data_IF_742268404566
#
_entry.id   IF_742268404566
#
_cell.length_a   1.000
_cell.length_b   1.000
_cell.length_c   1.000
_cell.angle_alpha   90.00
_cell.angle_beta   90.00
_cell.angle_gamma   90.00
#
_symmetry.space_group_name_H-M   'P 1'
#
loop_
_entity.id
_entity.type
_entity.pdbx_description
1 polymer ?
#
# COMPACT_ATOMS: atom_id res chain seq x y z
N UNK A 1 6.71 -15.96 5.73
CA UNK A 1 5.31 -16.00 4.96
C UNK A 1 5.35 -14.51 4.60
N UNK A 2 4.06 -14.15 3.57
CA UNK A 2 3.58 -13.31 3.39
C UNK A 2 2.55 -13.29 2.93
N UNK A 3 1.87 -11.81 3.93
CA UNK A 3 0.60 -11.52 3.71
C UNK A 3 0.50 -10.44 2.32
N UNK A 4 -1.23 -10.64 1.51
CA UNK A 4 -1.26 -10.04 0.05
C UNK A 4 -2.96 -10.02 0.22
N UNK A 5 -2.96 -8.82 -0.23
CA UNK A 5 -4.84 -8.53 -0.73
C UNK A 5 -5.31 -8.77 -1.02
N UNK A 6 -4.69 -9.37 -2.68
CA UNK A 6 -5.34 -10.07 -4.07
C UNK A 6 -5.31 -11.43 -4.16
N UNK A 7 -6.19 -11.92 -4.39
CA UNK A 7 -6.13 -13.63 -4.74
C UNK A 7 -5.57 -13.25 -6.19
N UNK A 8 -4.90 -12.75 -7.01
CA UNK A 8 -4.16 -12.30 -7.95
C UNK A 8 -2.62 -12.17 -7.78
N UNK A 9 -2.64 -11.77 -6.76
CA UNK A 9 -1.02 -11.50 -6.33
C UNK A 9 -0.59 -13.02 -6.22
N UNK A 10 -1.26 -13.89 -5.86
CA UNK A 10 -0.55 -15.22 -5.58
C UNK A 10 0.35 -15.95 -6.47
N UNK A 11 -0.82 -16.15 -7.68
CA UNK A 11 0.46 -16.50 -8.82
C UNK A 11 0.74 -15.42 -9.54
N UNK A 12 0.95 -14.39 -9.58
CA UNK A 12 1.35 -13.52 -9.82
C UNK A 12 3.05 -13.30 -9.37
N UNK A 13 3.04 -13.09 -8.45
CA UNK A 13 4.40 -12.88 -7.18
C UNK A 13 4.90 -14.15 -7.32
N UNK A 14 4.39 -15.41 -7.45
CA UNK A 14 5.34 -16.81 -7.71
C UNK A 14 6.03 -16.56 -9.42
N UNK A 15 5.05 -15.81 -9.99
CA UNK A 15 5.60 -16.45 -11.65
C UNK A 15 7.04 -15.17 -11.38
N UNK A 16 6.43 -13.89 -11.52
CA UNK A 16 7.71 -12.52 -11.35
C UNK A 16 8.77 -13.00 -10.82
N UNK A 17 8.81 -13.46 -9.43
CA UNK A 17 9.93 -13.45 -8.17
C UNK A 17 10.89 -14.53 -8.75
N UNK A 18 10.45 -15.79 -9.48
CA UNK A 18 11.27 -17.10 -10.62
C UNK A 18 11.66 -16.58 -11.43
N UNK A 19 11.02 -15.36 -12.19
CA UNK A 19 11.57 -14.83 -13.43
C UNK A 19 12.79 -14.10 -13.34
N UNK A 20 12.24 -12.71 -11.89
CA UNK A 20 13.42 -11.94 -11.39
C UNK A 20 14.89 -12.57 -11.44
N UNK A 21 14.88 -13.84 -10.68
CA UNK A 21 15.62 -14.36 -9.96
C UNK A 21 15.27 -16.02 -9.42
N UNK A 22 15.78 -17.22 -10.17
CA UNK A 22 15.63 -18.45 -10.07
C UNK A 22 15.62 -19.30 -8.51
N UNK A 23 16.14 -18.08 -7.70
CA UNK A 23 15.99 -18.91 -6.43
C UNK A 23 14.88 -18.34 -5.57
N UNK A 24 14.42 -16.92 -6.06
CA UNK A 24 13.20 -16.27 -5.56
C UNK A 24 11.87 -17.63 -6.01
N UNK A 25 11.87 -18.47 -5.13
CA UNK A 25 10.78 -19.41 -5.01
C UNK A 25 9.84 -19.91 -4.02
N UNK A 26 8.84 -19.50 -4.03
CA UNK A 26 8.14 -19.47 -2.55
C UNK A 26 7.76 -20.83 -2.20
N UNK A 27 7.69 -21.92 -3.14
CA UNK A 27 7.59 -23.47 -2.96
C UNK A 27 8.73 -24.10 -2.47
N UNK A 28 10.18 -23.77 -2.99
CA UNK A 28 11.35 -24.35 -2.47
C UNK A 28 11.73 -23.91 -1.30
N UNK A 29 11.23 -22.56 -1.16
CA UNK A 29 12.08 -21.83 0.51
C UNK A 29 10.78 -21.66 1.47
N UNK A 30 9.50 -22.43 1.16
CA UNK A 30 8.80 -22.50 2.21
C UNK A 30 7.95 -21.17 2.83
N UNK A 31 7.81 -20.47 2.22
CA UNK A 31 7.36 -19.04 2.48
C UNK A 31 6.03 -19.14 1.68
N UNK A 32 5.17 -19.79 2.55
CA UNK A 32 3.38 -19.17 2.28
C UNK A 32 2.90 -18.14 2.16
N UNK A 33 2.41 -17.49 0.91
CA UNK A 33 1.56 -16.71 0.59
C UNK A 33 0.16 -17.12 1.17
N UNK A 34 -0.53 -16.01 1.91
CA UNK A 34 -1.68 -15.95 2.35
C UNK A 34 -2.28 -14.26 2.36
N UNK A 35 -3.47 -14.80 1.67
CA UNK A 35 -4.42 -13.91 1.18
C UNK A 35 -5.05 -13.17 2.59
N UNK A 36 -4.90 -11.92 2.85
CA UNK A 36 -5.59 -11.00 3.59
C UNK A 36 -6.89 -10.14 2.97
N UNK A 37 -8.26 -10.60 3.28
CA UNK A 37 -9.52 -10.48 3.34
C UNK A 37 -9.78 -8.79 3.90
N UNK A 38 -8.74 -7.41 3.39
CA UNK A 38 -9.40 -6.60 3.52
C UNK A 38 -7.84 -5.81 4.50
N UNK A 39 -7.29 -4.85 4.04
CA UNK A 39 -6.05 -3.67 4.68
C UNK A 39 -5.75 -4.01 6.22
N UNK A 40 -7.54 -3.75 7.14
CA UNK A 40 -7.48 -3.66 8.22
C UNK A 40 -7.25 -4.92 9.00
N UNK A 41 -6.91 -5.84 8.77
CA UNK A 41 -6.56 -7.46 9.38
C UNK A 41 -5.19 -7.41 9.50
N UNK A 42 -3.98 -6.79 8.60
CA UNK A 42 -2.52 -7.00 8.47
C UNK A 42 -1.71 -7.30 9.90
N UNK A 43 -2.19 -6.13 10.32
CA UNK A 43 -1.66 -5.99 12.04
C UNK A 43 -2.06 -7.42 13.02
N UNK A 44 -3.25 -7.72 12.67
CA UNK A 44 -3.63 -8.86 13.55
C UNK A 44 -2.79 -9.83 13.09
N UNK A 45 -2.77 -10.29 11.78
CA UNK A 45 -2.45 -11.52 11.07
C UNK A 45 -1.09 -11.73 11.35
N UNK A 46 -0.68 -10.32 11.22
CA UNK A 46 0.92 -10.09 11.82
C UNK A 46 1.48 -10.72 13.22
N UNK A 47 1.06 -10.33 14.11
CA UNK A 47 0.84 -10.32 15.10
C UNK A 47 0.46 -11.63 15.86
N UNK A 48 -0.30 -12.47 15.34
CA UNK A 48 -1.29 -13.39 15.23
C UNK A 48 0.18 -14.45 15.19
N UNK A 49 0.57 -14.70 13.86
CA UNK A 49 2.05 -15.41 13.58
C UNK A 49 3.38 -14.78 14.25
N UNK A 50 3.49 -14.00 14.29
CA UNK A 50 4.75 -13.90 14.79
C UNK A 50 4.86 -14.43 16.48
N UNK A 51 3.09 -14.15 16.78
CA UNK A 51 3.55 -15.08 18.54
C UNK A 51 3.81 -16.60 18.37
N UNK A 52 3.88 -17.34 17.18
CA UNK A 52 4.12 -18.18 17.04
C UNK A 52 5.81 -18.65 16.56
N UNK A 53 6.04 -17.42 16.61
CA UNK A 53 7.90 -17.23 15.88
C UNK A 53 8.04 -17.40 14.39
N UNK A 54 6.97 -16.92 13.51
CA UNK A 54 6.82 -17.32 12.05
C UNK A 54 6.85 -15.64 11.75
N UNK A 55 8.28 -15.54 10.93
CA UNK A 55 8.49 -14.41 10.21
C UNK A 55 7.36 -13.99 9.45
N UNK A 56 6.69 -12.80 9.06
CA UNK A 56 5.48 -12.38 8.61
C UNK A 56 6.36 -10.91 7.62
N UNK A 57 5.83 -10.74 6.45
CA UNK A 57 5.99 -9.92 5.48
C UNK A 57 4.81 -9.89 4.88
N UNK A 58 4.91 -8.54 4.72
CA UNK A 58 3.08 -7.78 4.32
C UNK A 58 3.50 -6.87 2.67
N UNK A 59 2.82 -7.44 1.44
CA UNK A 59 2.71 -6.96 0.34
C UNK A 59 1.49 -5.70 0.20
N UNK A 60 1.18 -4.40 0.44
CA UNK A 60 0.48 -4.10 0.84
C UNK A 60 0.30 -2.74 -0.93
N UNK A 61 -1.38 -2.65 -1.21
CA UNK A 61 -1.10 -1.30 -2.61
C UNK A 61 -0.83 -0.10 -1.66
N UNK A 62 -0.33 0.93 -2.60
CA UNK A 62 -0.27 2.29 -2.37
C UNK A 62 -1.60 2.98 -1.78
N UNK A 63 -2.48 2.91 -1.49
CA UNK A 63 -3.20 3.34 -1.02
C UNK A 63 -4.00 2.52 0.23
N UNK A 64 -2.71 1.84 0.98
CA UNK A 64 -2.89 1.33 2.26
C UNK A 64 -1.41 2.66 3.06
N UNK A 65 -1.24 3.83 2.53
CA UNK A 65 -0.73 4.74 2.84
C UNK A 65 -1.50 5.54 3.33
N UNK A 66 -2.38 5.78 2.56
CA UNK A 66 -3.72 6.84 2.75
C UNK A 66 -4.83 6.27 3.58
N UNK A 67 -5.19 5.21 3.56
CA UNK A 67 -6.64 4.31 3.92
C UNK A 67 -5.56 3.08 4.44
N UNK A 68 -5.71 3.33 5.94
CA UNK A 68 -5.25 1.86 6.61
C UNK A 68 -4.15 1.75 7.17
N UNK A 69 -2.93 3.15 6.77
CA UNK A 69 -1.62 2.87 6.98
C UNK A 69 -1.54 1.76 9.35
N UNK A 70 -2.14 2.56 9.98
CA UNK A 70 -2.40 2.02 10.91
C UNK A 70 -2.71 0.46 11.46
N UNK A 71 -2.90 -0.03 10.25
CA UNK A 71 -2.60 -1.24 9.97
C UNK A 71 -1.65 -2.16 9.28
N UNK A 72 -0.71 -1.60 8.93
CA UNK A 72 0.76 -2.39 8.47
C UNK A 72 1.32 -2.36 9.82
N UNK A 73 1.24 -1.91 10.83
CA UNK A 73 2.37 -2.43 12.04
C UNK A 73 3.29 -1.36 12.07
N UNK A 74 3.36 -0.15 11.60
CA UNK A 74 4.43 0.59 11.75
C UNK A 74 4.48 1.26 12.68
N UNK A 75 5.97 1.64 12.58
CA UNK A 75 6.41 2.21 14.08
C UNK A 75 6.23 3.62 14.56
N UNK A 76 6.48 4.48 15.37
CA UNK A 76 6.52 5.92 15.42
C UNK A 76 7.34 6.90 14.66
N UNK A 77 8.60 6.22 14.40
CA UNK A 77 9.38 6.73 13.56
C UNK A 77 8.97 6.85 11.92
N UNK A 78 8.11 5.79 11.38
CA UNK A 78 7.87 5.70 10.38
C UNK A 78 6.36 6.30 10.06
N UNK A 79 5.98 6.35 11.27
CA UNK A 79 4.83 7.08 11.08
C UNK A 79 5.31 8.93 11.08
N UNK A 80 6.27 9.00 11.12
CA UNK A 80 6.88 10.53 11.30
C UNK A 80 7.13 10.70 9.83
N UNK A 81 7.63 10.10 9.29
CA UNK A 81 8.19 9.94 7.85
C UNK A 81 7.04 9.84 7.09
N UNK A 82 5.88 9.36 7.53
CA UNK A 82 4.28 9.17 6.56
C UNK A 82 4.26 10.89 6.77
N UNK A 83 3.98 11.43 7.66
CA UNK A 83 3.75 13.06 8.08
C UNK A 83 4.39 13.60 7.31
N UNK A 84 5.61 13.80 7.12
CA UNK A 84 6.94 14.54 6.54
C UNK A 84 6.58 13.95 4.48
N UNK A 85 6.02 12.81 4.33
CA UNK A 85 5.66 12.40 2.99
C UNK A 85 4.19 13.12 2.04
N UNK A 86 3.33 12.85 3.48
CA UNK A 86 2.00 13.49 2.82
C UNK A 86 2.26 14.72 3.05
N UNK A 87 2.83 15.47 4.05
CA UNK A 87 3.22 17.22 3.48
C UNK A 87 3.96 17.67 1.86
N UNK A 88 4.87 17.07 1.51
CA UNK A 88 5.37 17.06 0.42
C UNK A 88 4.51 17.03 -0.65
N UNK A 89 3.87 15.50 -0.72
CA UNK A 89 3.01 15.76 -1.35
C UNK A 89 2.07 16.59 -2.15
N UNK A 90 1.11 16.98 -0.36
CA UNK A 90 -0.17 17.80 -0.62
C UNK A 90 0.62 19.46 -1.06
N UNK A 91 2.03 19.61 -0.54
CA UNK A 91 2.80 21.02 -0.99
C UNK A 91 2.68 20.59 -2.65
N UNK A 92 3.27 19.83 -3.39
CA UNK A 92 3.25 19.55 -4.81
C UNK A 92 1.69 19.51 -5.82
N UNK A 93 0.61 18.86 -4.82
CA UNK A 93 -0.86 18.86 -5.41
C UNK A 93 -0.90 19.98 -5.50
N UNK A 94 -0.75 21.31 -4.78
CA UNK A 94 -0.80 22.56 -4.61
C UNK A 94 -0.13 23.08 -5.57
N UNK A 95 0.54 23.36 -5.58
CA UNK A 95 1.88 23.75 -6.41
C UNK A 95 1.67 23.48 -8.06
N UNK A 96 0.98 21.83 -8.33
CA UNK A 96 0.52 21.44 -9.67
C UNK A 96 -1.14 21.92 -10.05
N UNK A 97 -2.14 22.66 -9.09
CA UNK A 97 -2.91 23.02 -8.99
C UNK A 97 -4.01 21.33 -9.28
N UNK A 98 -3.34 20.53 -8.90
CA UNK A 98 -4.17 19.21 -9.38
C UNK A 98 -5.05 18.95 -8.29
N UNK A 99 -6.59 19.00 -8.55
CA UNK A 99 -7.95 18.63 -8.27
C UNK A 99 -8.42 17.67 -8.79
N UNK A 100 -7.64 15.90 -8.28
CA UNK A 100 -9.06 15.05 -8.84
C UNK A 100 -9.96 15.13 -8.88
N UNK A 101 -10.91 14.99 -9.63
CA UNK A 101 -12.79 15.01 -9.91
C UNK A 101 -12.92 13.54 -9.77
N UNK A 102 -13.44 12.62 -8.31
CA UNK A 102 -13.98 11.57 -8.12
C UNK A 102 -14.98 11.40 -9.20
N UNK A 103 -14.58 9.83 -10.14
CA UNK A 103 -15.72 9.37 -10.58
C UNK A 103 -16.98 9.19 -10.16
N UNK A 104 -17.91 8.90 -10.76
CA UNK A 104 -19.34 8.79 -10.09
C UNK A 104 -19.37 7.06 -9.38
N UNK A 105 -18.46 6.15 -9.83
CA UNK A 105 -18.08 4.72 -9.12
C UNK A 105 -17.32 4.90 -8.04
N UNK A 106 -16.35 6.09 -8.23
CA UNK A 106 -15.25 6.17 -6.70
C UNK A 106 -16.20 6.61 -5.71
N UNK A 107 -17.30 7.69 -6.05
CA UNK A 107 -18.15 8.17 -4.92
C UNK A 107 -19.55 7.07 -4.45
N UNK A 108 -19.84 6.31 -5.39
CA UNK A 108 -20.64 5.12 -4.98
C UNK A 108 -19.88 4.02 -3.89
N UNK A 109 -18.45 3.56 -4.08
CA UNK A 109 -18.23 2.86 -3.42
C UNK A 109 -18.10 3.16 -2.26
N UNK A 110 -17.48 4.73 -1.84
CA UNK A 110 -17.27 5.28 -0.68
C UNK A 110 -18.24 5.83 0.20
N UNK A 111 -19.63 6.19 -0.08
CA UNK A 111 -20.97 6.05 0.20
C UNK A 111 -21.54 5.28 0.77
N UNK A 112 -21.31 4.22 -0.02
CA UNK A 112 -21.32 2.51 0.56
C UNK A 112 -20.60 2.48 2.23
N UNK A 113 -19.47 2.77 2.38
CA UNK A 113 -18.91 2.37 3.59
C UNK A 113 -19.71 3.08 4.82
N UNK A 114 -20.07 2.22 5.95
CA UNK A 114 -20.60 2.93 7.04
C UNK A 114 -19.94 4.12 7.55
N UNK A 115 -18.47 4.06 7.90
CA UNK A 115 -17.72 5.51 8.21
C UNK A 115 -17.79 6.21 7.47
N UNK A 116 -18.18 6.34 6.12
CA UNK A 116 -18.99 7.91 5.36
C UNK A 116 -20.22 8.48 5.73
N UNK A 117 -20.71 7.35 6.17
CA UNK A 117 -22.19 7.58 6.95
C UNK A 117 -22.60 8.09 8.12
N UNK A 118 -21.66 8.05 9.32
CA UNK A 118 -21.10 7.82 10.48
C UNK A 118 -20.32 9.86 9.78
N UNK A 119 -19.64 10.25 9.28
CA UNK A 119 -19.26 11.42 8.75
C UNK A 119 -20.19 12.37 8.30
N UNK A 120 -21.17 11.82 7.49
CA UNK A 120 -22.34 12.49 7.07
C UNK A 120 -23.15 13.11 7.59
N UNK A 121 -23.45 12.39 8.68
CA UNK A 121 -24.44 12.65 10.10
C UNK A 121 -23.94 13.43 10.80
N UNK A 122 -22.28 13.44 11.21
CA UNK A 122 -22.03 14.41 11.91
C UNK A 122 -21.69 15.81 11.08
N UNK A 123 -21.43 15.69 10.06
CA UNK A 123 -21.29 16.95 9.25
C UNK A 123 -22.80 17.52 9.11
N UNK A 124 -23.71 16.63 8.66
CA UNK A 124 -25.02 17.12 8.90
C UNK A 124 -25.85 17.66 9.80
N UNK A 125 -25.07 17.18 11.30
CA UNK A 125 -25.78 17.94 12.47
C UNK A 125 -25.27 18.98 12.88
N UNK A 126 -23.96 19.41 12.41
CA UNK A 126 -22.92 20.29 12.17
C UNK A 126 -23.38 21.63 11.54
N UNK A 127 -23.82 21.73 10.36
CA UNK A 127 -24.86 22.10 9.14
C UNK A 127 -25.91 22.63 9.87
N UNK A 128 -26.53 22.04 10.84
CA UNK A 128 -28.09 21.95 11.38
C UNK A 128 -27.46 22.73 12.46
N UNK A 129 -27.00 23.01 13.57
CA UNK A 129 -26.69 23.59 14.47
C UNK A 129 -25.99 25.10 13.96
N UNK A 130 -25.36 25.14 12.76
CA UNK A 130 -25.20 26.38 11.77
C UNK A 130 -26.29 27.29 11.83
N UNK A 131 -27.13 26.56 10.89
CA UNK A 131 -28.55 27.03 10.58
C UNK A 131 -29.25 27.89 12.00
N UNK A 132 -28.87 26.79 12.93
CA UNK A 132 -29.99 27.30 14.03
C UNK A 132 -28.99 28.35 15.00
N UNK A 133 -28.02 28.79 14.41
CA UNK A 133 -27.51 30.68 14.61
C UNK A 133 -26.33 30.02 15.37
N UNK A 134 -25.71 28.78 15.30
CA UNK A 134 -24.32 28.55 15.92
C UNK A 134 -23.48 29.33 14.68
N UNK A 135 -21.92 29.46 15.53
CA UNK A 135 -21.26 30.27 15.00
C UNK A 135 -20.27 28.92 14.12
N UNK A 136 -19.85 29.46 12.78
CA UNK A 136 -19.27 28.70 12.19
C UNK A 136 -17.62 28.08 12.50
N UNK A 137 -16.95 27.34 13.58
CA UNK A 137 -16.07 27.45 13.69
C UNK A 137 -15.18 26.46 12.78
N UNK A 138 -13.81 26.79 13.49
CA UNK A 138 -12.99 25.61 12.63
C UNK A 138 -13.09 23.95 12.74
N UNK A 139 -13.74 24.13 13.70
CA UNK A 139 -14.34 22.45 14.07
C UNK A 139 -15.64 22.43 13.17
N UNK A 140 -15.82 22.80 12.72
CA UNK A 140 -17.70 22.74 11.94
C UNK A 140 -16.72 22.53 10.18
N UNK A 141 -15.50 23.22 9.98
CA UNK A 141 -14.90 23.39 8.49
C UNK A 141 -14.07 22.20 8.59
N UNK A 142 -13.46 21.61 9.42
CA UNK A 142 -13.03 20.42 9.56
C UNK A 142 -13.52 19.08 9.70
N UNK A 143 -14.90 18.78 9.98
CA UNK A 143 -16.03 18.28 10.24
C UNK A 143 -16.49 17.97 8.66
N UNK A 144 -16.63 19.19 7.82
CA UNK A 144 -16.84 19.28 6.40
C UNK A 144 -15.84 18.77 5.49
N UNK A 145 -14.83 19.37 6.03
CA UNK A 145 -13.35 18.55 4.99
C UNK A 145 -13.60 17.26 5.15
N UNK A 146 -13.42 16.84 6.43
CA UNK A 146 -13.27 15.22 6.45
C UNK A 146 -14.61 14.19 5.92
N UNK A 147 -15.27 15.01 5.01
CA UNK A 147 -16.19 14.71 4.14
C UNK A 147 -15.42 13.90 2.85
N UNK A 148 -14.74 14.56 2.38
CA UNK A 148 -14.40 15.02 1.58
C UNK A 148 -12.45 14.51 1.63
N UNK A 149 -12.22 14.31 2.94
CA UNK A 149 -10.64 13.62 2.80
C UNK A 149 -10.13 12.61 2.21
N UNK A 150 -11.64 11.74 1.51
CA UNK A 150 -10.96 10.78 0.61
C UNK A 150 -11.42 11.07 -1.04
N UNK A 151 -11.19 12.28 -1.33
CA UNK A 151 -10.68 12.90 -2.17
C UNK A 151 -9.25 13.57 -2.51
N UNK A 152 -8.89 13.85 -1.40
CA UNK A 152 -7.26 14.08 -1.18
C UNK A 152 -6.51 12.80 -1.25
N UNK A 153 -7.21 11.91 -1.06
CA UNK A 153 -6.39 10.56 -0.81
C UNK A 153 -6.37 9.70 -2.29
N UNK A 154 -7.15 10.36 -3.11
CA UNK A 154 -7.50 9.71 -4.20
C UNK A 154 -6.87 11.06 -5.18
N UNK A 155 -6.49 12.04 -4.63
CA UNK A 155 -5.64 12.97 -5.72
C UNK A 155 -4.20 12.41 -4.92
N UNK A 156 -4.04 12.38 -4.40
CA UNK A 156 -2.35 11.27 -3.80
C UNK A 156 -2.47 10.66 -4.29
N UNK A 157 -2.82 9.53 -4.56
CA UNK A 157 -2.43 8.38 -5.70
C UNK A 157 -2.24 9.00 -6.72
N UNK A 158 -3.02 9.55 -7.36
CA UNK A 158 -3.51 10.14 -9.02
C UNK A 158 -2.04 10.75 -8.87
N UNK A 159 -1.12 11.84 -8.23
CA UNK A 159 0.08 12.73 -8.25
C UNK A 159 0.90 11.44 -7.59
N UNK A 160 0.92 10.33 -7.08
CA UNK A 160 1.97 9.48 -7.46
C UNK A 160 2.20 8.69 -8.38
N UNK A 161 1.20 8.63 -8.98
CA UNK A 161 1.33 7.42 -10.33
C UNK A 161 2.10 8.92 -11.48
N UNK A 162 1.64 9.86 -11.64
CA UNK A 162 2.24 11.12 -12.41
C UNK A 162 3.24 12.02 -12.47
N UNK A 163 3.56 12.03 -11.03
CA UNK A 163 4.62 13.41 -10.95
C UNK A 163 6.11 12.43 -10.45
N UNK A 164 7.61 12.57 -10.83
CA UNK A 164 8.07 12.12 -10.08
C UNK A 164 8.64 12.56 -8.88
N UNK A 165 8.18 14.18 -8.60
CA UNK A 165 9.05 14.76 -7.81
C UNK A 165 7.70 14.07 -6.35
N UNK A 166 6.43 13.72 -6.39
CA UNK A 166 5.65 13.21 -5.77
C UNK A 166 6.34 11.70 -5.30
N UNK A 167 6.83 11.11 -6.21
CA UNK A 167 7.13 9.56 -6.31
C UNK A 167 8.51 9.62 -5.51
N UNK A 168 9.21 10.72 -5.32
CA UNK A 168 10.51 10.65 -4.85
C UNK A 168 10.19 10.78 -3.53
N UNK A 169 9.65 11.26 -3.32
CA UNK A 169 8.76 12.18 -1.41
C UNK A 169 8.54 10.98 -0.90
N UNK A 170 7.94 9.74 -1.64
CA UNK A 170 7.53 8.58 -1.04
C UNK A 170 8.51 7.68 -0.20
N UNK A 171 9.75 7.70 -0.79
CA UNK A 171 10.70 6.88 -1.27
C UNK A 171 11.38 6.55 0.09
N UNK A 172 11.62 7.60 0.83
CA UNK A 172 12.06 7.34 2.81
C UNK A 172 11.36 6.60 3.55
N UNK A 173 9.85 6.81 2.96
CA UNK A 173 8.70 6.21 3.93
C UNK A 173 8.46 4.54 3.41
N UNK A 174 8.84 4.86 2.09
CA UNK A 174 8.75 2.70 1.36
C UNK A 174 10.32 2.01 1.72
N UNK A 175 10.81 2.73 1.54
CA UNK A 175 12.22 2.40 2.09
C UNK A 175 12.34 2.03 4.09
N UNK A 176 11.54 2.39 4.61
CA UNK A 176 11.37 2.53 6.32
C UNK A 176 10.58 1.26 6.42
N UNK A 177 9.23 1.17 5.98
CA UNK A 177 8.21 0.53 5.76
C UNK A 177 8.87 -1.41 5.46
N UNK A 178 9.59 -1.08 4.46
CA UNK A 178 10.45 -2.22 3.50
C UNK A 178 11.49 -3.20 4.79
N UNK A 179 11.98 -1.79 5.05
CA UNK A 179 12.98 -2.44 6.60
C UNK A 179 12.30 -3.21 7.52
N UNK A 180 11.04 -2.70 8.18
CA UNK A 180 9.97 -3.50 8.71
C UNK A 180 9.21 -4.80 8.02
N UNK A 181 9.58 -5.29 7.29
CA UNK A 181 8.83 -6.03 6.08
C UNK A 181 7.84 -5.54 5.65
N UNK A 182 7.52 -4.59 5.64
CA UNK A 182 6.12 -3.84 4.54
C UNK A 182 6.94 -3.63 3.49
N UNK A 183 6.36 -4.72 2.69
CA UNK A 183 6.37 -3.63 0.90
C UNK A 183 5.56 -3.18 0.15
N UNK A 184 5.55 -1.80 0.36
CA UNK A 184 4.16 -1.04 -0.29
C UNK A 184 4.54 -0.82 -1.86
N UNK A 185 3.74 -1.30 -2.66
CA UNK A 185 3.58 -0.77 -4.06
C UNK A 185 3.29 0.74 -4.33
N UNK A 186 4.54 1.24 -4.97
CA UNK A 186 4.62 2.18 -5.69
C UNK A 186 3.74 2.59 -6.66
N UNK A 187 3.79 1.90 -7.64
CA UNK A 187 2.95 2.65 -8.17
C UNK A 187 1.40 2.49 -8.57
N UNK A 188 1.00 1.77 -7.45
CA UNK A 188 -0.64 1.33 -6.92
C UNK A 188 -0.57 0.51 -6.32
N UNK A 189 -1.80 -1.36 -7.12
CA UNK A 189 -1.75 -2.32 -7.02
C UNK A 189 -0.67 -3.19 -7.61
N UNK A 190 -0.54 -4.44 -7.36
CA UNK A 190 0.44 -5.12 -8.32
C UNK A 190 -0.14 -5.47 -9.64
N UNK A 191 -1.52 -5.22 -10.16
CA UNK A 191 -2.01 -5.34 -11.55
C UNK A 191 -1.88 -4.21 -12.25
N UNK A 192 -1.14 -2.81 -11.47
CA UNK A 192 -0.49 -2.08 -12.52
C UNK A 192 1.28 -2.44 -12.91
N UNK A 193 1.38 -3.45 -12.26
CA UNK A 193 2.74 -3.85 -12.51
C UNK A 193 2.97 -4.89 -13.65
N UNK A 194 1.56 -5.06 -13.73
CA UNK A 194 1.01 -6.00 -15.84
C UNK A 194 1.77 -5.36 -17.18
N UNK A 195 2.00 -6.21 -17.78
CA UNK A 195 2.50 -6.22 -19.09
C UNK A 195 1.69 -4.98 -19.92
N UNK A 196 1.85 -3.73 -20.38
CA UNK A 196 1.21 -3.59 -21.40
C UNK A 196 0.37 -4.05 -22.29
N UNK A 197 0.28 -5.37 -22.77
CA UNK A 197 -0.01 -5.86 -23.64
C UNK A 197 -1.53 -6.72 -23.01
N UNK A 198 -1.20 -6.97 -21.75
CA UNK A 198 -2.51 -8.02 -21.27
C UNK A 198 -3.89 -6.89 -20.89
N UNK A 199 -4.99 -7.20 -21.26
CA UNK A 199 -6.21 -6.69 -21.00
C UNK A 199 -6.22 -5.97 -19.79
N UNK A 200 -6.68 -4.90 -19.83
CA UNK A 200 -7.28 -4.13 -18.41
C UNK A 200 -8.85 -4.72 -18.34
N UNK A 201 -9.76 -5.16 -19.32
CA UNK A 201 -10.67 -6.06 -19.14
C UNK A 201 -11.21 -7.51 -18.61
N UNK A 202 -11.43 -7.84 -17.88
CA UNK A 202 -11.80 -9.29 -17.20
C UNK A 202 -12.04 -8.90 -15.65
N UNK A 203 -11.62 -10.46 -15.43
CA UNK A 203 -11.85 -10.60 -13.92
C UNK A 203 -10.65 -10.68 -13.64
N UNK A 204 -9.95 -10.44 -12.08
CA UNK A 204 -8.54 -10.50 -11.78
C UNK A 204 -7.62 -11.54 -11.83
N UNK A 205 -8.21 -12.71 -11.76
CA UNK A 205 -7.70 -13.95 -11.80
C UNK A 205 -7.38 -13.99 -13.29
N UNK A 206 -8.14 -13.90 -14.46
CA UNK A 206 -7.53 -14.44 -15.52
C UNK A 206 -6.51 -13.70 -16.14
N UNK A 207 -6.70 -11.87 -15.67
CA UNK A 207 -5.62 -10.86 -16.06
C UNK A 207 -4.21 -11.39 -15.67
N UNK A 208 -4.18 -12.22 -14.49
CA UNK A 208 -3.31 -12.16 -13.24
C UNK A 208 -2.04 -13.71 -14.52
N UNK A 209 -3.21 -14.23 -14.74
CA UNK A 209 -2.58 -15.54 -15.51
C UNK A 209 -1.93 -14.92 -17.24
N UNK A 210 -2.85 -13.90 -17.81
CA UNK A 210 -2.20 -13.56 -18.98
C UNK A 210 -1.09 -12.82 -18.55
N UNK A 211 -0.86 -12.10 -17.67
CA UNK A 211 0.85 -11.47 -17.21
C UNK A 211 1.53 -12.10 -16.76
N UNK A 212 1.22 -13.48 -15.92
CA UNK A 212 2.32 -14.27 -15.98
C UNK A 212 2.81 -15.23 -17.48
N UNK A 213 1.85 -15.45 -18.29
CA UNK A 213 2.04 -16.27 -19.39
C UNK A 213 2.56 -15.33 -20.84
N UNK A 214 2.27 -13.12 -20.73
CA UNK A 214 3.28 -12.69 -20.89
C UNK A 214 4.62 -12.80 -20.85
N UNK A 215 4.71 -12.39 -19.72
CA UNK A 215 6.69 -12.51 -18.98
C UNK A 215 7.39 -14.00 -19.34
N UNK A 216 7.83 -14.41 -19.88
CA UNK A 216 8.86 -15.42 -19.90
C UNK A 216 10.32 -15.30 -20.41
N UNK A 217 10.69 -14.23 -19.95
CA UNK A 217 12.56 -13.60 -19.54
C UNK A 217 12.39 -12.53 -18.41
N UNK A 218 13.86 -13.31 -18.17
CA UNK A 218 14.13 -11.84 -17.00
C UNK A 218 13.74 -10.76 -17.35
N UNK A 219 14.07 -10.01 -18.39
CA UNK A 219 14.61 -8.86 -19.13
C UNK A 219 12.92 -8.45 -19.24
N UNK A 220 11.78 -8.88 -19.41
CA UNK A 220 10.68 -8.86 -19.62
C UNK A 220 9.96 -7.97 -17.69
N UNK A 221 10.73 -9.37 -17.04
CA UNK A 221 10.54 -9.25 -15.40
C UNK A 221 10.97 -8.06 -14.71
N UNK A 222 12.03 -7.36 -15.52
CA UNK A 222 12.86 -6.06 -14.74
C UNK A 222 11.74 -5.03 -15.39
N UNK A 223 11.24 -4.76 -16.90
CA UNK A 223 10.83 -4.49 -17.52
C UNK A 223 9.29 -3.61 -17.38
N UNK A 224 9.07 -4.63 -16.17
CA UNK A 224 7.79 -4.37 -15.38
C UNK A 224 7.65 -3.12 -14.20
N UNK A 225 8.63 -2.73 -13.58
CA UNK A 225 8.75 -1.69 -12.66
C UNK A 225 10.17 -1.02 -12.99
N UNK A 226 10.18 0.13 -12.46
CA UNK A 226 11.41 0.91 -12.14
C UNK A 226 11.53 1.46 -10.65
N UNK A 227 12.86 1.28 -11.01
CA UNK A 227 14.01 1.60 -9.52
C UNK A 227 13.01 3.30 -8.76
N UNK A 228 13.19 3.02 -7.56
CA UNK A 228 12.78 4.21 -6.70
C UNK A 228 13.58 5.24 -6.54
N UNK A 229 14.56 5.30 -6.45
CA UNK A 229 15.99 5.69 -6.68
C UNK A 229 16.55 5.66 -8.10
N UNK A 230 17.54 6.57 -8.47
CA UNK A 230 18.73 6.31 -9.17
C UNK A 230 19.63 5.36 -8.63
N UNK A 231 20.67 4.57 -9.51
CA UNK A 231 21.64 3.65 -9.26
C UNK A 231 20.91 2.32 -8.22
N UNK A 232 19.70 2.19 -8.02
CA UNK A 232 18.66 1.07 -7.57
C UNK A 232 18.49 -0.02 -8.36
N UNK A 233 18.29 -0.95 -8.17
CA UNK A 233 18.03 -2.77 -8.75
C UNK A 233 16.24 -1.55 -8.45
N UNK A 234 15.48 -2.27 -10.19
CA UNK A 234 13.94 -2.12 -10.36
C UNK A 234 12.71 -2.63 -8.60
N UNK A 235 12.19 -1.58 -8.61
CA UNK A 235 11.01 -1.83 -7.03
C UNK A 235 10.24 -3.65 -6.77
N UNK A 236 10.23 -4.28 -7.75
CA UNK A 236 9.46 -5.44 -7.99
C UNK A 236 11.41 -6.19 -7.24
N UNK A 237 12.33 -5.98 -7.85
CA UNK A 237 13.30 -6.66 -7.51
C UNK A 237 13.89 -6.21 -5.96
N UNK A 238 13.57 -4.89 -5.34
CA UNK A 238 13.72 -4.62 -4.05
C UNK A 238 12.50 -5.54 -2.96
N UNK A 239 11.43 -5.34 -3.69
CA UNK A 239 10.43 -5.80 -2.81
C UNK A 239 10.45 -7.34 -2.58
N UNK A 240 11.05 -8.47 -3.99
CA UNK A 240 11.08 -9.66 -3.51
C UNK A 240 12.49 -10.25 -3.36
N UNK A 241 13.81 -9.08 -3.29
CA UNK A 241 14.77 -9.33 -2.26
C UNK A 241 14.20 -9.43 -0.92
N UNK A 242 13.63 -8.52 -0.49
CA UNK A 242 13.17 -7.95 0.87
C UNK A 242 12.50 -9.40 1.55
N UNK A 243 11.74 -9.85 0.56
CA UNK A 243 10.74 -11.15 0.85
C UNK A 243 11.32 -12.42 1.07
N UNK A 244 12.28 -12.23 0.12
CA UNK A 244 13.41 -13.62 0.39
C UNK A 244 14.97 -13.55 1.27
N UNK A 245 15.26 -12.26 1.94
CA UNK A 245 15.78 -11.77 2.83
C UNK A 245 15.69 -13.06 4.13
N UNK A 246 16.29 -13.91 4.30
CA UNK A 246 16.45 -14.62 6.23
C UNK A 246 16.43 -13.37 6.87
N UNK A 247 15.39 -13.35 7.67
CA UNK A 247 15.57 -13.17 9.13
C UNK A 247 16.61 -13.43 9.45
N UNK A 248 17.84 -12.87 9.69
CA UNK A 248 19.18 -13.36 11.09
C UNK A 248 18.34 -12.90 11.79
N UNK A 249 17.74 -13.99 12.73
CA UNK A 249 17.60 -13.64 13.96
C UNK A 249 19.08 -13.60 15.16
N UNK A 250 19.32 -12.37 15.48
CA UNK A 250 20.60 -12.56 15.89
C UNK A 250 19.77 -12.96 17.24
N UNK A 251 20.82 -14.21 18.22
CA UNK A 251 20.54 -14.85 18.77
C UNK A 251 20.78 -14.30 20.59
N UNK A 252 20.81 -12.37 20.18
CA UNK A 252 20.70 -12.01 21.46
C UNK A 252 19.61 -11.38 22.02
N UNK A 253 18.32 -11.59 21.58
CA UNK A 253 17.42 -11.30 21.49
C UNK A 253 16.67 -12.58 21.94
N UNK A 254 17.02 -13.89 21.45
CA UNK A 254 16.36 -14.89 22.33
C UNK A 254 16.80 -15.13 23.06
N UNK A 255 17.89 -14.96 24.08
CA UNK A 255 18.37 -15.39 25.36
C UNK A 255 17.72 -13.67 26.11
N UNK A 256 17.23 -12.67 25.70
CA UNK A 256 17.25 -12.15 26.89
C UNK A 256 15.63 -12.23 27.15
N UNK A 257 14.57 -12.95 26.50
CA UNK A 257 13.56 -13.25 27.01
C UNK A 257 13.72 -14.60 27.75
N UNK A 258 14.26 -15.12 28.04
CA UNK A 258 14.11 -16.70 28.39
C UNK A 258 14.46 -16.77 29.71
N UNK A 259 15.26 -15.67 30.24
CA UNK A 259 15.57 -15.62 32.12
C UNK A 259 13.94 -14.95 32.88
N UNK A 260 13.38 -16.44 33.29
CA UNK A 260 12.71 -15.97 34.02
C UNK A 260 12.57 -14.82 35.37
#
# INVERSE_FOLDING_TARGET
MVLFEGESDDAYCRHVAKMLNAEWDFDKKNIALVKVSGKGNFQKFRTFFESFGITVKIVADLDALFDGFQHLGATPETAALKSTAIQKLDSRIAALAMVATPSTRQIKKRVAKDSWRERYVAAREALRNVKQGAAVDQATVELLDDLFAWEKDDTRLQVCAQDLEAQAALVPLLDSLREQGVCVLARGAIEDYYPASVSQNGNKPDRALAACSAVTTKEQAVALSSPLADGRPTELEDVFSSIFAEVVVTQQEAWMKAQP
#
